data_IF_382812101670
#
_entry.id   IF_382812101670
#
_cell.length_a   1.000
_cell.length_b   1.000
_cell.length_c   1.000
_cell.angle_alpha   90.00
_cell.angle_beta   90.00
_cell.angle_gamma   90.00
#
_symmetry.space_group_name_H-M   'P 1'
#
loop_
_entity.id
_entity.type
_entity.pdbx_description
1 polymer ?
#
# COMPACT_ATOMS: atom_id res chain seq x y z
N UNK A 1 -9.69 -6.36 -17.31
CA UNK A 1 -8.89 -5.53 -17.39
C UNK A 1 -7.69 -6.18 -16.71
N UNK A 2 -6.41 -6.27 -16.91
CA UNK A 2 -5.45 -7.25 -16.84
C UNK A 2 -4.44 -5.85 -16.08
N UNK A 3 -3.21 -6.33 -15.30
CA UNK A 3 -2.02 -5.49 -15.13
C UNK A 3 -1.26 -5.53 -15.76
N UNK A 4 -1.34 -4.72 -17.37
CA UNK A 4 -0.36 -3.89 -17.77
C UNK A 4 0.72 -3.04 -17.95
N UNK A 5 1.80 -2.84 -18.89
CA UNK A 5 2.60 -1.66 -18.54
C UNK A 5 2.01 -0.72 -19.39
N UNK A 6 1.59 0.39 -18.32
CA UNK A 6 1.08 1.98 -18.63
C UNK A 6 -0.35 1.90 -18.36
N UNK A 7 -0.75 0.92 -17.33
CA UNK A 7 -2.09 0.30 -17.49
C UNK A 7 -2.63 1.91 -16.43
N UNK A 8 -3.53 2.11 -16.73
CA UNK A 8 -4.18 3.74 -16.32
C UNK A 8 -4.65 3.53 -14.72
N UNK A 9 -4.68 4.31 -13.91
CA UNK A 9 -4.99 4.43 -12.89
C UNK A 9 -6.66 3.44 -12.64
N UNK A 10 -7.00 2.62 -12.13
CA UNK A 10 -8.74 2.32 -11.51
C UNK A 10 -9.14 3.58 -11.07
N UNK A 11 -10.47 3.55 -11.52
CA UNK A 11 -11.28 4.71 -11.67
C UNK A 11 -11.38 4.81 -9.74
N UNK A 12 -11.40 4.07 -8.85
CA UNK A 12 -11.57 4.22 -7.68
C UNK A 12 -10.27 5.01 -6.49
N UNK A 13 -9.15 4.70 -7.01
CA UNK A 13 -8.10 5.00 -7.26
C UNK A 13 -7.63 6.60 -7.73
N UNK A 14 -8.19 7.10 -8.54
CA UNK A 14 -7.85 8.54 -8.92
C UNK A 14 -8.23 9.43 -7.68
N UNK A 15 -7.37 10.12 -7.49
CA UNK A 15 -7.41 11.55 -6.80
C UNK A 15 -8.06 12.92 -7.87
N UNK A 16 -9.31 13.19 -7.04
CA UNK A 16 -10.05 14.20 -8.10
C UNK A 16 -10.07 15.58 -7.44
N UNK A 17 -9.88 15.40 -5.87
CA UNK A 17 -9.42 16.85 -5.31
C UNK A 17 -8.37 17.77 -5.17
N UNK A 18 -9.18 18.82 -5.07
CA UNK A 18 -7.69 20.02 -5.27
C UNK A 18 -7.38 20.16 -3.64
N UNK A 19 -6.10 20.72 -3.67
CA UNK A 19 -5.37 21.18 -2.31
C UNK A 19 -5.06 20.18 -0.89
N UNK A 20 -4.90 19.16 -1.81
CA UNK A 20 -4.47 18.11 -0.65
C UNK A 20 -3.52 18.12 0.16
N UNK A 21 -3.53 17.80 1.45
CA UNK A 21 -1.99 17.83 2.17
C UNK A 21 -1.21 17.06 2.66
N UNK A 22 -0.47 16.95 1.49
CA UNK A 22 0.34 15.44 1.06
C UNK A 22 1.19 15.48 2.28
N UNK A 23 1.36 16.11 3.17
CA UNK A 23 2.17 16.20 4.76
C UNK A 23 1.54 15.35 5.73
N UNK A 24 0.01 15.65 5.69
CA UNK A 24 -0.63 14.53 6.61
C UNK A 24 -1.34 13.65 6.37
N UNK A 25 -1.22 13.22 4.80
CA UNK A 25 -1.56 11.65 3.88
C UNK A 25 -0.08 11.16 4.64
N UNK A 26 1.40 11.81 4.58
CA UNK A 26 2.58 11.42 4.60
C UNK A 26 2.51 10.20 5.88
N UNK A 27 1.99 11.40 6.82
CA UNK A 27 1.93 11.03 8.28
C UNK A 27 1.29 10.06 8.54
N UNK A 28 -0.03 9.89 7.96
CA UNK A 28 -1.03 8.89 7.97
C UNK A 28 -0.57 7.27 7.28
N UNK A 29 -0.13 7.73 6.40
CA UNK A 29 0.56 6.57 6.11
C UNK A 29 1.88 5.69 6.36
N UNK A 30 3.01 6.60 7.33
CA UNK A 30 3.98 6.22 8.19
C UNK A 30 3.12 5.66 9.50
N UNK A 31 2.10 6.03 10.38
CA UNK A 31 1.44 5.53 11.31
C UNK A 31 0.52 4.20 10.47
N UNK A 32 0.17 4.36 9.77
CA UNK A 32 -0.74 2.57 9.15
C UNK A 32 0.59 1.61 9.01
N UNK A 33 1.61 2.11 8.87
CA UNK A 33 2.61 1.04 8.79
C UNK A 33 3.35 0.71 10.05
N UNK A 34 3.70 1.53 10.88
CA UNK A 34 3.64 1.45 12.49
C UNK A 34 2.45 0.17 13.01
N UNK A 35 1.31 0.80 12.83
CA UNK A 35 0.05 -0.23 13.18
C UNK A 35 0.66 -1.92 13.28
N UNK A 36 1.35 -2.01 11.86
CA UNK A 36 2.12 -3.43 11.85
C UNK A 36 2.58 -4.22 12.66
N UNK A 37 3.35 -3.07 13.91
CA UNK A 37 3.89 -3.98 14.43
C UNK A 37 3.54 -4.09 15.70
N UNK A 38 2.08 -3.71 15.43
CA UNK A 38 1.59 -4.27 16.77
C UNK A 38 0.41 -5.21 16.36
N UNK A 39 0.34 -6.00 15.19
CA UNK A 39 -0.45 -6.59 14.42
C UNK A 39 -0.19 -8.02 14.91
N UNK A 40 -0.91 -8.53 15.68
CA UNK A 40 -1.47 -10.31 16.39
C UNK A 40 -2.06 -11.23 16.25
N UNK A 41 -2.64 -11.06 14.90
CA UNK A 41 -2.85 -12.04 14.10
C UNK A 41 -2.03 -13.16 13.30
N UNK A 42 -2.36 -14.79 13.50
CA UNK A 42 -1.51 -15.28 12.76
C UNK A 42 -1.04 -14.78 11.08
N UNK A 43 -2.11 -14.65 10.95
CA UNK A 43 -2.59 -14.91 9.34
C UNK A 43 -3.93 -13.56 8.38
N UNK A 44 -2.86 -12.81 7.02
CA UNK A 44 -4.25 -12.06 7.11
C UNK A 44 -4.74 -12.38 5.38
N UNK A 45 -5.93 -12.05 5.08
CA UNK A 45 -6.14 -12.70 3.77
C UNK A 45 -6.16 -10.88 3.37
N UNK A 46 -5.18 -11.32 2.26
CA UNK A 46 -5.46 -10.22 1.42
C UNK A 46 -6.37 -10.35 -0.07
N UNK A 47 -6.71 -9.08 -0.58
CA UNK A 47 -7.78 -9.62 -1.83
C UNK A 47 -7.46 -10.07 -2.88
N UNK A 48 -5.92 -9.44 -3.15
CA UNK A 48 -5.40 -10.02 -4.52
C UNK A 48 -4.73 -11.01 -4.69
N UNK A 49 -4.02 -11.23 -2.79
CA UNK A 49 -2.90 -12.50 -3.06
C UNK A 49 -3.19 -13.32 -1.93
N UNK A 50 -4.38 -13.93 -1.18
CA UNK A 50 -5.11 -14.68 -0.46
C UNK A 50 -4.22 -14.62 0.15
N UNK A 51 -5.03 -15.66 1.47
CA UNK A 51 -3.88 -16.09 2.58
C UNK A 51 -2.60 -15.79 2.75
N UNK A 52 -2.28 -15.37 3.75
CA UNK A 52 -0.85 -14.44 4.06
C UNK A 52 -0.04 -15.08 5.59
N UNK A 53 1.01 -15.85 5.81
CA UNK A 53 1.52 -15.74 7.09
C UNK A 53 1.69 -14.09 7.68
N UNK A 54 2.20 -14.15 9.05
CA UNK A 54 2.63 -12.72 9.21
C UNK A 54 4.28 -12.49 8.34
N UNK A 55 4.90 -13.21 8.12
CA UNK A 55 5.98 -13.18 7.47
C UNK A 55 6.26 -12.78 6.42
N UNK A 56 4.49 -13.43 5.49
CA UNK A 56 4.47 -12.94 3.86
C UNK A 56 4.01 -11.48 3.94
N UNK A 57 3.13 -11.23 4.78
CA UNK A 57 2.41 -10.14 5.15
C UNK A 57 3.57 -8.95 5.40
N UNK A 58 4.33 -9.32 6.32
CA UNK A 58 5.93 -8.34 6.73
C UNK A 58 6.15 -7.99 5.15
N UNK A 59 6.97 -8.84 4.51
CA UNK A 59 7.76 -8.87 3.40
C UNK A 59 7.26 -8.26 2.21
N UNK A 60 5.65 -8.32 2.03
CA UNK A 60 4.78 -7.86 1.30
C UNK A 60 4.52 -5.90 1.78
N UNK A 61 4.32 -5.71 2.86
CA UNK A 61 3.96 -4.62 2.72
C UNK A 61 5.47 -3.78 2.76
N UNK A 62 6.84 -4.40 2.81
CA UNK A 62 8.13 -3.57 2.65
C UNK A 62 8.35 -3.59 1.15
N UNK A 63 8.00 -4.98 0.86
CA UNK A 63 7.54 -4.78 -1.07
C UNK A 63 7.36 -3.51 -1.70
N UNK A 64 6.01 -3.52 -1.02
CA UNK A 64 4.79 -3.09 -2.03
C UNK A 64 4.71 -1.35 -1.93
N UNK A 65 5.46 -0.87 -0.77
CA UNK A 65 5.69 0.40 0.04
C UNK A 65 6.74 1.15 -1.14
N UNK A 66 8.07 0.08 -0.93
CA UNK A 66 9.59 0.26 -1.58
C UNK A 66 9.12 0.44 -3.56
N UNK A 67 8.19 -0.48 -3.92
CA UNK A 67 7.87 -0.35 -5.26
C UNK A 67 7.00 0.61 -5.68
N UNK A 68 5.95 1.66 -4.62
CA UNK A 68 5.61 2.97 -5.04
C UNK A 68 6.80 4.28 -4.68
N UNK A 69 7.55 3.90 -3.41
CA UNK A 69 8.53 5.26 -3.60
C UNK A 69 9.70 5.24 -4.54
N UNK A 70 9.92 4.03 -5.55
CA UNK A 70 10.53 3.87 -6.84
C UNK A 70 9.93 4.61 -7.53
N UNK A 71 8.68 3.63 -7.90
CA UNK A 71 7.89 4.52 -8.41
C UNK A 71 7.46 6.07 -9.04
N UNK A 72 7.48 6.50 -7.95
CA UNK A 72 7.44 8.32 -7.53
C UNK A 72 8.81 8.87 -7.24
N UNK A 73 9.83 8.26 -7.76
CA UNK A 73 11.00 8.84 -7.49
C UNK A 73 11.20 9.41 -5.97
N UNK A 74 10.82 9.22 -4.78
CA UNK A 74 10.81 9.29 -3.90
C UNK A 74 11.78 8.85 -2.92
#
# INVERSE_FOLDING_TARGET
SGLHRNAPTAPPFRVTEEGIDLESEKCKWVALIERYATFNQASFTHWFFGRMSKEQLGQFIYKHTNHHLVQFQV
#
